data_IF_281924421497
#
_entry.id   IF_281924421497
#
_cell.length_a   1.000
_cell.length_b   1.000
_cell.length_c   1.000
_cell.angle_alpha   90.00
_cell.angle_beta   90.00
_cell.angle_gamma   90.00
#
_symmetry.space_group_name_H-M   'P 1'
#
loop_
_entity.id
_entity.type
_entity.pdbx_description
1 polymer ?
#
# COMPACT_ATOMS: atom_id res chain seq x y z
N UNK A 1 -22.83 27.79 -6.99
CA UNK A 1 -22.13 26.35 -7.02
C UNK A 1 -21.93 26.21 -5.10
N UNK A 2 -22.59 25.66 -4.62
CA UNK A 2 -22.12 25.19 -3.07
C UNK A 2 -21.26 24.52 -3.29
N UNK A 3 -20.20 24.55 -2.84
CA UNK A 3 -18.66 23.66 -2.13
C UNK A 3 -19.32 23.31 -1.14
N UNK A 4 -19.52 21.56 -1.12
CA UNK A 4 -19.81 20.84 -0.19
C UNK A 4 -18.78 20.44 0.58
N UNK A 5 -18.28 21.68 1.49
CA UNK A 5 -17.13 20.98 2.18
C UNK A 5 -17.37 19.73 3.07
N UNK A 6 -16.06 18.54 2.28
CA UNK A 6 -16.17 17.41 2.72
C UNK A 6 -16.27 17.46 4.43
N UNK A 7 -17.27 16.57 4.93
CA UNK A 7 -17.52 16.03 6.16
C UNK A 7 -16.39 15.59 6.52
N UNK A 8 -15.49 15.97 8.04
CA UNK A 8 -14.44 15.74 8.57
C UNK A 8 -14.76 13.93 8.61
N UNK A 9 -15.75 13.89 8.56
CA UNK A 9 -15.65 12.15 8.62
C UNK A 9 -14.99 11.43 6.98
N UNK A 10 -15.52 12.37 5.96
CA UNK A 10 -15.43 11.93 4.82
C UNK A 10 -13.60 11.73 4.67
N UNK A 11 -13.42 13.61 4.66
CA UNK A 11 -11.82 13.66 5.20
C UNK A 11 -10.61 13.04 5.35
N UNK A 12 -11.23 12.34 6.77
CA UNK A 12 -10.51 11.08 7.36
C UNK A 12 -10.63 9.65 6.57
N UNK A 13 -11.87 9.19 6.18
CA UNK A 13 -11.61 8.62 5.12
C UNK A 13 -10.87 8.05 4.32
N UNK A 14 -11.30 9.22 3.79
CA UNK A 14 -10.14 9.32 2.31
C UNK A 14 -8.57 9.76 2.56
N UNK A 15 -8.20 10.23 3.91
CA UNK A 15 -6.69 10.53 3.76
C UNK A 15 -6.47 9.21 4.59
N UNK A 16 -6.97 8.22 5.74
CA UNK A 16 -6.58 7.17 6.62
C UNK A 16 -7.15 5.87 5.87
N UNK A 17 -8.07 5.60 5.41
CA UNK A 17 -8.22 4.57 5.02
C UNK A 17 -7.83 3.67 3.53
N UNK A 18 -8.81 5.09 2.11
CA UNK A 18 -8.13 4.80 1.12
C UNK A 18 -6.83 4.35 0.79
N UNK A 19 -5.69 4.87 1.37
CA UNK A 19 -4.10 5.12 0.96
C UNK A 19 -3.77 3.07 1.11
N UNK A 20 -4.10 3.07 2.93
CA UNK A 20 -4.42 1.38 3.01
C UNK A 20 -4.76 0.69 2.12
N UNK A 21 -5.92 1.05 1.75
CA UNK A 21 -7.13 0.20 1.14
C UNK A 21 -6.21 -0.54 -0.21
N UNK A 22 -5.88 0.77 -0.77
CA UNK A 22 -4.95 1.29 -2.05
C UNK A 22 -3.77 0.08 -2.31
N UNK A 23 -3.08 0.53 -1.39
CA UNK A 23 -1.69 -0.70 -1.06
C UNK A 23 -1.86 -2.20 -0.77
N UNK A 24 -3.11 -2.28 -0.67
CA UNK A 24 -3.64 -4.06 -0.17
C UNK A 24 -4.03 -4.37 -1.20
N UNK A 25 -4.80 -3.56 -1.53
CA UNK A 25 -5.49 -3.69 -3.20
C UNK A 25 -4.44 -4.30 -4.34
N UNK A 26 -3.27 -3.35 -4.22
CA UNK A 26 -2.15 -3.41 -5.30
C UNK A 26 -1.73 -4.96 -5.16
N UNK A 27 -1.46 -5.11 -4.34
CA UNK A 27 -0.45 -6.89 -3.93
C UNK A 27 -1.68 -7.46 -4.16
N UNK A 28 -3.07 -7.83 -3.97
CA UNK A 28 -4.05 -8.32 -4.37
C UNK A 28 -4.14 -8.49 -6.07
N UNK A 29 -4.29 -7.26 -6.29
CA UNK A 29 -4.47 -7.10 -8.36
C UNK A 29 -2.85 -7.87 -8.84
N UNK A 30 -1.04 -7.56 -8.29
CA UNK A 30 -0.25 -8.21 -8.38
C UNK A 30 -0.12 -9.56 -8.67
N UNK A 31 -0.74 -10.33 -7.75
CA UNK A 31 -0.69 -11.46 -7.23
C UNK A 31 -1.70 -11.81 -8.32
N UNK A 32 -2.90 -11.95 -8.36
CA UNK A 32 -3.95 -12.26 -9.56
C UNK A 32 -4.18 -12.28 -10.77
N UNK A 33 -3.33 -10.34 -11.27
CA UNK A 33 -3.17 -9.94 -12.57
C UNK A 33 -1.75 -10.89 -13.17
N UNK A 34 -0.43 -10.66 -12.37
CA UNK A 34 0.85 -10.92 -12.85
C UNK A 34 1.38 -11.86 -11.90
N UNK A 35 0.96 -12.76 -11.82
CA UNK A 35 1.51 -14.11 -10.89
C UNK A 35 2.82 -14.53 -11.85
N UNK A 36 3.91 -13.86 -10.79
CA UNK A 36 5.01 -13.90 -10.72
C UNK A 36 5.66 -15.80 -10.72
N UNK A 37 6.37 -16.62 -11.35
CA UNK A 37 7.13 -18.10 -11.46
C UNK A 37 7.33 -18.67 -9.94
N UNK A 38 7.95 -17.60 -9.28
CA UNK A 38 8.31 -17.13 -7.80
C UNK A 38 8.36 -16.59 -6.57
N UNK A 39 6.16 -15.52 -7.25
CA UNK A 39 6.03 -14.82 -6.14
C UNK A 39 5.57 -15.40 -4.99
N UNK A 40 5.95 -15.00 -3.96
CA UNK A 40 5.58 -15.49 -2.49
C UNK A 40 3.85 -15.58 -2.68
N UNK A 41 3.32 -16.33 -1.39
CA UNK A 41 1.86 -17.01 -1.76
C UNK A 41 1.42 -15.68 -0.63
N UNK A 42 0.27 -15.50 -1.02
CA UNK A 42 -0.33 -14.34 -0.94
C UNK A 42 -0.66 -13.88 0.87
N UNK A 43 -1.15 -15.14 1.90
CA UNK A 43 -1.05 -14.90 2.84
C UNK A 43 -0.45 -14.06 3.60
N UNK A 44 0.86 -14.66 3.42
CA UNK A 44 2.21 -14.18 3.89
C UNK A 44 2.77 -12.79 3.05
N UNK A 45 2.28 -12.27 1.59
CA UNK A 45 2.14 -11.10 1.56
C UNK A 45 1.28 -10.31 2.24
N UNK A 46 0.27 -10.08 2.77
CA UNK A 46 -1.02 -9.41 3.14
C UNK A 46 -0.40 -9.50 4.88
N UNK A 47 0.29 -11.36 5.36
CA UNK A 47 0.88 -10.78 6.90
C UNK A 47 2.10 -9.26 6.85
N UNK A 48 2.74 -9.52 5.87
CA UNK A 48 4.05 -8.76 5.77
C UNK A 48 3.53 -7.20 5.03
N UNK A 49 2.31 -7.12 4.59
CA UNK A 49 1.61 -5.90 4.04
C UNK A 49 1.41 -5.14 5.27
N UNK A 50 0.75 -5.72 6.51
CA UNK A 50 0.64 -4.99 7.88
C UNK A 50 2.02 -3.94 8.03
N UNK A 51 2.82 -4.42 8.42
CA UNK A 51 4.00 -3.72 9.00
C UNK A 51 4.48 -2.45 7.24
N UNK A 52 4.79 -3.58 6.69
CA UNK A 52 5.10 -2.79 5.27
C UNK A 52 4.14 -1.76 4.94
N UNK A 53 3.25 -1.75 5.03
CA UNK A 53 1.83 -0.55 4.85
C UNK A 53 1.91 0.43 5.83
N UNK A 54 2.43 0.21 7.26
CA UNK A 54 2.21 1.43 7.82
C UNK A 54 3.80 2.25 7.96
N UNK A 55 4.81 1.61 7.45
CA UNK A 55 5.94 1.93 7.30
C UNK A 55 6.20 3.08 5.57
N UNK A 56 5.18 2.56 4.62
CA UNK A 56 5.01 3.25 3.07
C UNK A 56 4.28 4.25 3.10
N UNK A 57 2.96 3.61 3.57
CA UNK A 57 1.76 4.52 3.71
C UNK A 57 1.70 5.77 4.58
N UNK A 58 2.26 5.58 5.78
CA UNK A 58 2.26 7.05 6.85
C UNK A 58 3.08 8.23 6.53
N UNK A 59 4.12 8.00 5.79
CA UNK A 59 4.73 8.97 5.02
C UNK A 59 4.11 10.24 4.07
N UNK A 60 3.22 9.39 3.54
CA UNK A 60 2.68 9.98 2.52
C UNK A 60 0.90 10.43 3.29
N UNK A 61 0.85 10.54 4.23
CA UNK A 61 -0.39 10.86 4.99
C UNK A 61 -0.42 12.22 5.08
N UNK A 62 0.20 12.99 5.36
CA UNK A 62 0.65 14.56 5.31
C UNK A 62 0.16 14.79 4.47
N UNK A 63 0.91 14.19 3.26
CA UNK A 63 1.05 14.64 1.75
C UNK A 63 -0.71 14.98 0.82
N UNK A 64 -1.09 13.55 1.61
CA UNK A 64 -2.51 13.16 1.01
C UNK A 64 -3.63 14.09 1.76
N UNK A 65 -3.39 14.48 2.52
CA UNK A 65 -4.13 15.57 3.42
C UNK A 65 -4.53 16.83 2.35
N UNK A 66 -3.10 17.28 2.27
CA UNK A 66 -3.00 18.56 1.24
C UNK A 66 -3.75 18.41 0.05
N UNK A 67 -3.20 17.33 -0.65
CA UNK A 67 -3.43 16.88 -2.10
C UNK A 67 -4.91 16.98 -2.27
N UNK A 68 -6.01 16.47 -1.29
CA UNK A 68 -7.38 16.32 -1.52
C UNK A 68 -8.22 17.11 -1.14
N UNK A 69 -7.46 18.19 -0.61
CA UNK A 69 -7.99 19.75 -0.85
C UNK A 69 -8.07 20.54 -1.54
N UNK A 70 -7.06 20.18 -2.71
CA UNK A 70 -6.29 21.40 -3.08
C UNK A 70 -6.43 20.51 -4.69
N UNK A 71 -6.30 18.95 -5.02
CA UNK A 71 -6.00 18.95 -6.50
C UNK A 71 -6.14 17.32 -6.25
N UNK A 72 -7.77 16.76 -6.58
CA UNK A 72 -7.50 15.78 -6.89
C UNK A 72 -6.90 14.58 -7.54
N UNK A 73 -6.52 14.99 -9.01
CA UNK A 73 -5.02 14.41 -9.76
C UNK A 73 -4.21 14.16 -8.93
N UNK A 74 -3.57 15.17 -8.09
CA UNK A 74 -2.86 14.90 -7.13
C UNK A 74 -2.20 14.11 -6.22
N UNK A 75 -4.16 13.53 -5.84
CA UNK A 75 -4.31 12.99 -4.71
C UNK A 75 -3.86 11.38 -5.41
N UNK A 76 -4.35 11.16 -6.68
CA UNK A 76 -4.35 9.68 -6.95
C UNK A 76 -3.11 9.62 -7.62
N UNK A 77 -2.37 10.41 -7.95
CA UNK A 77 -1.02 9.97 -8.43
C UNK A 77 -0.04 9.81 -6.95
N UNK A 78 -0.12 10.21 -6.02
CA UNK A 78 0.15 9.93 -4.71
C UNK A 78 -0.49 8.33 -4.00
N UNK A 79 -1.40 8.08 -4.65
CA UNK A 79 -2.16 6.79 -4.25
C UNK A 79 -1.17 5.85 -5.38
N UNK A 80 -1.50 5.96 -6.41
CA UNK A 80 -0.60 5.46 -7.68
C UNK A 80 1.04 4.78 -7.05
N UNK A 81 1.83 6.10 -6.76
CA UNK A 81 2.91 5.74 -5.70
C UNK A 81 3.17 4.91 -4.46
N UNK A 82 1.86 5.17 -3.96
CA UNK A 82 1.79 4.74 -2.75
C UNK A 82 1.87 2.79 -2.87
N UNK A 83 0.58 2.86 -3.78
CA UNK A 83 0.56 1.07 -4.25
C UNK A 83 1.85 0.08 -5.10
N UNK A 84 3.01 1.22 -5.87
CA UNK A 84 3.71 0.79 -7.17
C UNK A 84 4.90 0.63 -5.85
N UNK A 85 5.46 1.85 -5.18
CA UNK A 85 6.69 1.52 -4.75
C UNK A 85 6.64 0.21 -3.09
N UNK A 86 5.17 0.82 -2.60
CA UNK A 86 4.46 -0.50 -1.56
C UNK A 86 4.72 -2.21 -2.06
N UNK A 87 4.19 -2.40 -3.13
CA UNK A 87 4.26 -3.08 -3.69
C UNK A 87 5.63 -4.07 -4.09
N UNK A 88 6.27 -3.45 -4.18
CA UNK A 88 7.92 -3.63 -4.75
C UNK A 88 8.85 -3.64 -3.40
N UNK A 89 8.31 -2.81 -1.94
CA UNK A 89 8.85 -3.06 -1.42
C UNK A 89 8.62 -4.59 -0.24
N UNK A 90 7.46 -4.52 -0.39
CA UNK A 90 6.36 -5.77 0.03
C UNK A 90 7.23 -6.70 -0.95
N UNK A 91 7.19 -7.21 -1.69
CA UNK A 91 7.73 -8.59 -2.62
C UNK A 91 9.46 -8.74 -1.90
N UNK A 92 10.13 -7.53 -2.24
CA UNK A 92 11.52 -8.07 -2.06
C UNK A 92 11.79 -8.46 -0.08
N UNK A 93 11.06 -7.63 0.56
CA UNK A 93 11.11 -8.05 1.98
C UNK A 93 10.43 -9.32 2.21
N UNK A 94 9.25 -9.83 1.31
CA UNK A 94 9.00 -11.23 1.49
C UNK A 94 9.60 -12.34 0.75
N UNK A 95 10.61 -12.29 -0.36
CA UNK A 95 11.46 -12.84 -0.54
C UNK A 95 12.92 -12.97 -0.23
N UNK A 96 13.03 -12.15 0.90
CA UNK A 96 13.91 -11.92 1.42
C UNK A 96 14.12 -12.86 3.11
N UNK A 97 12.78 -12.56 4.04
CA UNK A 97 12.35 -13.58 4.48
C UNK A 97 12.25 -14.53 4.29
N UNK A 98 11.67 -14.83 3.31
CA UNK A 98 11.67 -16.63 2.86
C UNK A 98 13.02 -17.00 2.89
N UNK A 99 14.30 -16.90 1.97
CA UNK A 99 15.79 -17.28 2.27
C UNK A 99 16.09 -17.25 3.04
N UNK A 100 15.60 -16.12 4.59
CA UNK A 100 16.50 -16.39 6.05
C UNK A 100 15.89 -17.65 6.62
N UNK A 101 14.30 -17.63 6.72
CA UNK A 101 13.65 -18.66 7.24
C UNK A 101 13.94 -20.16 6.65
N UNK A 102 14.57 -20.36 5.04
CA UNK A 102 14.84 -21.62 4.42
C UNK A 102 16.41 -21.59 5.13
N UNK A 103 17.20 -20.50 4.81
CA UNK A 103 18.99 -20.88 5.38
C UNK A 103 18.70 -21.21 7.23
N UNK A 104 17.82 -20.66 7.90
CA UNK A 104 17.69 -21.21 9.13
C UNK A 104 17.19 -22.11 9.33
N UNK A 105 16.24 -23.25 8.49
CA UNK A 105 15.98 -24.61 8.72
C UNK A 105 16.89 -26.12 8.64
N UNK A 106 18.04 -25.61 7.76
CA UNK A 106 19.21 -26.30 7.77
C UNK A 106 20.09 -26.08 8.13
N UNK A 107 20.60 -25.12 9.71
CA UNK A 107 20.91 -24.86 10.13
C UNK A 107 20.42 -25.52 11.62
#
# INVERSE_FOLDING_TARGET
MTVVEPSFLMQNIFVWFVPYFAYFLGIFIRKTVLPGANSPILTHQLLLGIPIGLVIVSPFLMFLRSAMSSDVPVYLFNIGIIIEHGMVVQETATIHLKKLTQRRSIA
#
